data_IF_713836360562
#
_entry.id   IF_713836360562
#
_cell.length_a   1.000
_cell.length_b   1.000
_cell.length_c   1.000
_cell.angle_alpha   90.00
_cell.angle_beta   90.00
_cell.angle_gamma   90.00
#
_symmetry.space_group_name_H-M   'P 1'
#
loop_
_entity.id
_entity.type
_entity.pdbx_description
1 polymer ?
#
# COMPACT_ATOMS: atom_id res chain seq x y z
N UNK A 1 1.81 -14.45 3.68
CA UNK A 1 1.51 -15.69 3.94
C UNK A 1 -0.09 -16.25 4.31
N UNK A 2 -0.66 -15.07 4.84
CA UNK A 2 -1.76 -15.21 5.28
C UNK A 2 -3.11 -15.05 4.09
N UNK A 3 -2.81 -14.20 3.14
CA UNK A 3 -3.19 -14.09 1.81
C UNK A 3 -3.82 -15.72 0.85
N UNK A 4 -2.33 -16.26 1.02
CA UNK A 4 -2.26 -17.39 0.98
C UNK A 4 -3.15 -18.77 1.28
N UNK A 5 -3.20 -18.62 2.39
CA UNK A 5 -4.02 -19.63 3.28
C UNK A 5 -5.70 -19.25 2.87
N UNK A 6 -6.14 -17.80 2.86
CA UNK A 6 -7.17 -17.36 2.56
C UNK A 6 -7.50 -17.98 1.14
N UNK A 7 -7.14 -18.33 0.37
CA UNK A 7 -6.97 -18.57 -0.83
C UNK A 7 -8.42 -20.22 -1.01
N UNK A 8 -8.20 -21.19 0.40
CA UNK A 8 -9.20 -21.77 0.38
C UNK A 8 -10.49 -21.46 0.75
N UNK A 9 -10.80 -20.22 1.32
CA UNK A 9 -11.68 -20.23 2.00
C UNK A 9 -12.62 -19.05 0.99
N UNK A 10 -14.02 -19.50 0.77
CA UNK A 10 -15.12 -19.58 -0.18
C UNK A 10 -15.03 -18.29 -0.04
N UNK A 11 -15.07 -17.35 -1.54
CA UNK A 11 -15.71 -16.03 -1.75
C UNK A 11 -16.62 -15.51 -0.88
N UNK A 12 -16.79 -14.33 0.26
CA UNK A 12 -17.85 -14.42 1.09
C UNK A 12 -17.93 -14.59 2.30
N UNK A 13 -16.47 -15.45 3.13
CA UNK A 13 -16.59 -15.48 4.11
C UNK A 13 -15.17 -14.82 4.94
N UNK A 14 -14.46 -14.30 4.10
CA UNK A 14 -13.59 -13.23 4.45
C UNK A 14 -13.74 -12.68 5.19
N UNK A 15 -14.32 -11.99 6.46
CA UNK A 15 -14.56 -11.55 7.05
C UNK A 15 -13.00 -10.66 7.83
N UNK A 16 -12.65 -9.61 7.75
CA UNK A 16 -11.43 -9.71 9.02
C UNK A 16 -11.49 -10.49 10.47
N UNK A 17 -10.48 -11.19 10.80
CA UNK A 17 -10.23 -12.06 12.29
C UNK A 17 -9.67 -10.81 13.01
N UNK A 18 -9.69 -10.97 14.46
CA UNK A 18 -9.65 -9.77 15.98
C UNK A 18 -8.10 -9.58 15.02
N UNK A 19 -6.76 -10.72 14.82
CA UNK A 19 -5.48 -9.90 14.48
C UNK A 19 -5.46 -9.21 13.20
N UNK A 20 -6.64 -9.25 12.43
CA UNK A 20 -6.60 -8.23 10.90
C UNK A 20 -6.47 -7.19 11.53
N UNK A 21 -7.67 -6.51 12.53
CA UNK A 21 -8.06 -5.56 12.69
C UNK A 21 -7.39 -5.07 14.10
N UNK A 22 -6.25 -6.01 14.61
CA UNK A 22 -5.40 -5.69 15.45
C UNK A 22 -4.66 -4.62 14.96
N UNK A 23 -4.18 -5.45 14.00
CA UNK A 23 -2.54 -4.59 12.74
C UNK A 23 -3.55 -3.59 12.27
N UNK A 24 -4.48 -3.28 11.50
CA UNK A 24 -4.97 -2.37 10.86
C UNK A 24 -5.36 -1.17 11.35
N UNK A 25 -5.72 -1.32 12.72
CA UNK A 25 -6.04 -0.38 14.04
C UNK A 25 -4.61 0.43 14.26
N UNK A 26 -3.72 -0.92 14.83
CA UNK A 26 -2.46 -0.06 15.32
C UNK A 26 -1.53 0.56 14.19
N UNK A 27 -1.62 -0.19 12.29
CA UNK A 27 -1.49 1.12 11.36
C UNK A 27 -1.72 2.58 11.57
N UNK A 28 -3.34 2.24 11.17
CA UNK A 28 -3.71 3.49 10.79
C UNK A 28 -3.52 4.21 12.54
N UNK A 29 -3.54 4.15 13.88
CA UNK A 29 -2.69 5.00 14.52
C UNK A 29 -1.32 5.21 14.68
N UNK A 30 -0.62 4.58 14.02
CA UNK A 30 0.65 5.57 13.51
C UNK A 30 0.89 6.36 12.41
N UNK A 31 -0.32 5.54 11.42
CA UNK A 31 -0.11 6.76 10.36
C UNK A 31 -0.83 7.75 10.90
N UNK A 32 -1.83 8.48 11.55
CA UNK A 32 -2.53 9.64 11.65
C UNK A 32 -1.75 9.90 12.94
N UNK A 33 -0.81 9.44 13.48
CA UNK A 33 0.31 9.90 14.62
C UNK A 33 1.46 10.87 13.71
N UNK A 34 1.87 10.37 12.42
CA UNK A 34 2.65 10.70 11.52
C UNK A 34 2.20 11.83 10.96
N UNK A 35 0.99 11.92 10.36
CA UNK A 35 -0.34 12.84 9.74
C UNK A 35 0.05 13.99 10.45
N UNK A 36 -0.78 13.93 11.56
CA UNK A 36 -0.81 14.56 13.17
C UNK A 36 0.59 15.35 13.05
N UNK A 37 1.87 14.48 13.49
CA UNK A 37 2.56 15.33 13.71
C UNK A 37 3.34 16.25 12.49
N UNK A 38 3.90 15.77 11.37
CA UNK A 38 3.65 16.71 10.22
C UNK A 38 2.87 17.92 10.26
N UNK A 39 1.43 17.99 10.29
CA UNK A 39 0.39 18.92 10.08
C UNK A 39 0.40 20.35 11.27
N UNK A 40 0.29 19.41 12.29
CA UNK A 40 0.21 20.41 13.88
C UNK A 40 1.29 20.72 14.52
N UNK A 41 3.00 20.36 14.30
CA UNK A 41 3.82 20.84 14.94
C UNK A 41 4.59 21.54 14.25
N UNK A 42 4.38 22.87 14.48
CA UNK A 42 4.91 24.17 13.77
C UNK A 42 6.58 24.43 14.32
N UNK A 43 6.97 23.95 14.77
CA UNK A 43 8.83 23.40 15.59
C UNK A 43 9.12 22.61 14.03
N UNK A 44 8.71 21.38 13.76
CA UNK A 44 9.10 20.49 12.47
C UNK A 44 9.90 21.08 10.68
N UNK A 45 10.86 20.96 10.84
CA UNK A 45 11.35 21.62 8.90
C UNK A 45 10.29 20.92 8.54
N UNK A 46 10.36 21.92 7.35
CA UNK A 46 9.13 21.66 6.19
C UNK A 46 9.34 20.05 5.88
N UNK A 47 10.54 20.07 5.54
CA UNK A 47 10.81 19.01 4.92
C UNK A 47 10.21 17.49 5.42
N UNK A 48 10.85 17.95 6.80
CA UNK A 48 10.08 16.78 7.41
C UNK A 48 8.82 16.41 7.52
N UNK A 49 7.82 18.10 7.94
CA UNK A 49 6.72 18.00 7.79
C UNK A 49 5.90 17.26 6.87
N UNK A 50 6.16 17.20 5.21
CA UNK A 50 6.03 16.63 4.21
C UNK A 50 6.46 15.27 4.27
N UNK A 51 7.42 14.75 4.85
CA UNK A 51 7.56 13.67 4.78
C UNK A 51 6.61 12.67 5.51
N UNK A 52 6.30 13.32 6.98
CA UNK A 52 5.53 12.70 7.95
C UNK A 52 4.11 12.84 6.99
N UNK A 53 3.53 13.72 6.55
CA UNK A 53 2.35 13.28 5.88
C UNK A 53 1.91 12.73 4.80
N UNK A 54 3.63 12.65 3.70
CA UNK A 54 3.31 11.65 2.41
C UNK A 54 3.32 10.62 3.31
N UNK A 55 4.30 9.67 4.16
CA UNK A 55 4.15 8.37 4.71
C UNK A 55 2.83 7.82 5.73
N UNK A 56 2.43 9.02 6.43
CA UNK A 56 0.95 8.77 6.87
C UNK A 56 -0.05 8.40 6.38
N UNK A 57 -0.05 9.30 5.19
CA UNK A 57 -1.31 8.99 3.78
C UNK A 57 -0.79 7.30 3.12
N UNK A 58 0.23 7.42 3.18
CA UNK A 58 0.64 5.74 2.51
C UNK A 58 0.21 4.75 3.59
N UNK A 59 0.56 5.06 4.56
CA UNK A 59 -0.16 3.95 5.84
C UNK A 59 -1.51 4.11 5.86
N UNK A 60 -2.79 4.96 5.48
CA UNK A 60 -4.01 5.21 5.89
C UNK A 60 -4.42 4.94 4.52
N UNK A 61 -3.86 4.72 3.93
CA UNK A 61 -4.68 4.36 2.47
C UNK A 61 -4.65 2.63 2.01
N UNK A 62 -3.78 2.17 2.60
CA UNK A 62 -3.94 0.81 2.84
C UNK A 62 -5.01 0.01 4.06
N UNK A 63 -4.88 1.22 5.02
CA UNK A 63 -5.48 0.98 6.01
C UNK A 63 -7.48 0.51 5.56
N UNK A 64 -7.02 2.22 5.39
CA UNK A 64 -8.87 2.56 4.73
C UNK A 64 -9.45 1.25 3.58
N UNK A 65 -8.31 0.59 2.81
CA UNK A 65 -8.78 -0.03 2.00
C UNK A 65 -8.90 -1.77 2.55
N UNK A 66 -8.29 -1.89 3.75
CA UNK A 66 -8.65 -2.72 4.75
C UNK A 66 -10.18 -3.34 5.28
N UNK A 67 -9.87 -2.04 5.56
CA UNK A 67 -11.62 -1.72 6.75
C UNK A 67 -12.39 -1.63 5.73
N UNK A 68 -12.93 -1.44 4.59
CA UNK A 68 -13.58 -1.22 3.32
C UNK A 68 -13.77 -2.61 3.06
N UNK A 69 -12.53 -3.55 3.03
CA UNK A 69 -12.83 -4.91 2.69
C UNK A 69 -13.42 -5.81 3.85
N UNK A 70 -12.94 -5.44 5.05
CA UNK A 70 -13.60 -6.47 6.25
C UNK A 70 -15.43 -5.91 6.26
N UNK A 71 -15.61 -4.81 6.19
CA UNK A 71 -17.10 -4.66 5.81
C UNK A 71 -17.85 -5.26 4.90
N UNK A 72 -17.60 -4.94 4.11
CA UNK A 72 -17.56 -5.01 2.27
C UNK A 72 -16.26 -6.69 2.01
N UNK A 73 -17.04 -7.57 2.01
CA UNK A 73 -16.04 -8.49 1.38
C UNK A 73 -16.19 -8.46 -0.41
N UNK A 74 -14.93 -9.14 -0.80
CA UNK A 74 -15.04 -9.08 -2.08
C UNK A 74 -15.54 -10.56 -2.80
N UNK A 75 -16.21 -10.38 -4.09
CA UNK A 75 -17.27 -11.16 -4.22
C UNK A 75 -16.03 -11.65 -5.27
N UNK A 76 -14.82 -11.20 -6.15
CA UNK A 76 -14.15 -11.80 -6.96
C UNK A 76 -13.61 -12.71 -6.30
N UNK A 77 -13.42 -13.82 -7.10
CA UNK A 77 -12.67 -15.39 -6.46
C UNK A 77 -11.56 -15.32 -6.61
N UNK A 78 -10.56 -14.31 -7.24
CA UNK A 78 -9.02 -13.63 -7.34
C UNK A 78 -9.06 -12.68 -6.48
N UNK A 79 -9.36 -12.14 -5.69
CA UNK A 79 -9.25 -10.75 -5.37
C UNK A 79 -8.26 -11.07 -3.99
N UNK A 80 -7.91 -12.18 -3.70
CA UNK A 80 -6.54 -12.38 -2.70
C UNK A 80 -5.44 -12.34 -3.46
N UNK A 81 -5.05 -12.74 -5.08
CA UNK A 81 -4.22 -12.71 -5.66
C UNK A 81 -3.96 -11.04 -5.95
N UNK A 82 -4.68 -10.54 -6.27
CA UNK A 82 -4.33 -8.74 -6.33
C UNK A 82 -4.06 -7.89 -4.77
N UNK A 83 -4.62 -9.05 -4.13
CA UNK A 83 -4.57 -8.40 -2.32
C UNK A 83 -2.46 -8.36 -2.31
N UNK A 84 -2.96 -9.49 -2.50
CA UNK A 84 -1.22 -10.61 -2.75
C UNK A 84 -0.09 -9.57 -3.59
N UNK A 85 -0.51 -9.07 -4.59
CA UNK A 85 0.40 -8.27 -5.48
C UNK A 85 0.66 -7.07 -4.87
N UNK A 86 -0.65 -6.66 -4.12
CA UNK A 86 -0.77 -4.76 -3.87
C UNK A 86 0.52 -5.06 -2.47
N UNK A 87 0.51 -5.87 -1.92
CA UNK A 87 1.24 -6.15 -0.81
C UNK A 87 2.92 -6.27 -1.00
N UNK A 88 3.03 -7.69 -1.99
CA UNK A 88 4.01 -7.59 -2.35
C UNK A 88 5.51 -6.31 -3.26
N UNK A 89 4.50 -5.32 -3.83
CA UNK A 89 5.20 -4.85 -4.62
C UNK A 89 5.06 -3.22 -3.63
N UNK A 90 4.24 -3.08 -2.52
CA UNK A 90 3.92 -1.77 -1.72
C UNK A 90 5.34 -2.65 -0.66
N UNK A 91 5.86 -3.41 -0.36
CA UNK A 91 6.81 -3.91 0.34
C UNK A 91 7.96 -3.39 -0.28
N UNK A 92 8.21 -4.48 -1.32
CA UNK A 92 9.19 -3.69 -2.44
C UNK A 92 9.57 -2.12 -2.35
N UNK A 93 8.91 -1.58 -2.43
CA UNK A 93 9.09 0.07 -2.75
C UNK A 93 9.55 0.41 -1.20
N UNK A 94 9.05 0.07 -0.42
CA UNK A 94 9.59 0.90 1.15
C UNK A 94 11.16 0.01 1.58
N UNK A 95 11.73 -1.13 0.94
CA UNK A 95 12.81 -2.05 0.49
C UNK A 95 13.69 -1.13 -0.29
N UNK A 96 13.41 -0.68 -1.35
CA UNK A 96 13.89 0.43 -2.47
C UNK A 96 13.96 1.95 -2.11
N UNK A 97 13.08 2.02 -1.37
CA UNK A 97 13.03 3.58 -0.64
C UNK A 97 14.21 3.46 0.61
N UNK A 98 14.39 2.85 1.31
CA UNK A 98 14.79 2.29 2.29
C UNK A 98 16.83 2.39 2.00
N UNK A 99 16.69 1.49 0.66
CA UNK A 99 17.96 1.29 0.18
C UNK A 99 18.73 2.78 -0.54
N UNK A 100 17.46 3.50 -1.47
CA UNK A 100 17.87 4.98 -1.71
C UNK A 100 18.53 5.83 -0.18
N UNK A 101 17.96 5.87 0.57
CA UNK A 101 17.72 6.66 1.65
C UNK A 101 19.04 6.16 2.29
N UNK A 102 19.72 5.05 2.43
CA UNK A 102 20.73 4.72 2.82
C UNK A 102 22.04 5.34 2.05
N UNK A 103 21.91 4.91 0.73
CA UNK A 103 23.02 4.61 -0.08
C UNK A 103 23.02 5.94 -0.82
N UNK A 104 21.54 6.42 -1.16
CA UNK A 104 21.95 7.69 -2.24
C UNK A 104 22.05 9.14 -1.58
N UNK A 105 21.14 8.81 -0.44
CA UNK A 105 20.68 10.22 0.68
C UNK A 105 22.02 10.96 1.25
N UNK A 106 22.81 10.34 1.48
CA UNK A 106 23.98 11.43 2.02
C UNK A 106 24.76 11.92 0.83
N UNK A 107 24.58 11.10 -0.69
CA UNK A 107 25.46 11.79 -1.24
C UNK A 107 24.84 13.07 -2.05
N UNK A 108 23.78 13.65 -2.01
CA UNK A 108 22.73 14.20 -2.96
C UNK A 108 22.31 15.39 -1.88
N UNK A 109 22.66 16.66 -2.19
CA UNK A 109 22.23 17.89 -1.66
C UNK A 109 20.81 17.88 -0.79
N UNK A 110 20.44 18.35 -0.46
CA UNK A 110 19.45 18.33 0.63
C UNK A 110 18.35 19.33 0.27
N UNK A 111 18.44 20.36 -1.03
CA UNK A 111 17.49 20.17 -1.58
C UNK A 111 16.44 19.17 -2.56
N UNK A 112 17.12 18.17 -2.67
CA UNK A 112 17.03 16.96 -3.75
C UNK A 112 16.45 15.94 -3.06
N UNK A 113 16.83 15.65 -1.48
CA UNK A 113 16.65 14.69 -0.34
C UNK A 113 14.98 14.38 -0.66
N UNK A 114 14.21 15.07 -0.95
CA UNK A 114 12.93 14.59 -1.02
C UNK A 114 12.54 13.81 -2.14
N UNK A 115 13.18 13.95 -3.39
CA UNK A 115 13.36 12.60 -4.42
C UNK A 115 13.69 11.81 -4.06
N UNK A 116 14.76 11.40 -3.30
CA UNK A 116 15.42 10.08 -2.80
C UNK A 116 13.90 9.66 -2.04
N UNK A 117 13.42 10.37 -1.06
CA UNK A 117 12.40 9.71 -0.11
C UNK A 117 10.84 9.03 -0.92
N UNK A 118 10.82 9.82 -2.15
CA UNK A 118 9.35 9.67 -2.38
C UNK A 118 9.62 9.26 -3.69
N UNK A 119 10.63 9.68 -4.56
CA UNK A 119 11.42 8.86 -6.03
C UNK A 119 10.79 7.65 -6.42
N UNK A 120 11.18 6.36 -5.78
CA UNK A 120 11.16 5.35 -5.68
C UNK A 120 9.55 4.64 -5.87
N UNK A 121 8.68 5.79 -5.01
CA UNK A 121 7.19 5.27 -4.97
C UNK A 121 6.77 6.04 -6.23
N UNK A 122 6.37 7.07 -6.44
CA UNK A 122 6.40 7.54 -7.65
C UNK A 122 6.41 6.85 -9.04
N UNK A 123 7.74 5.95 -9.15
CA UNK A 123 8.69 5.20 -10.38
C UNK A 123 7.17 3.72 -9.75
N UNK A 124 7.57 3.25 -8.95
CA UNK A 124 6.80 1.24 -8.97
C UNK A 124 5.53 1.83 -8.52
N UNK A 125 4.79 2.41 -7.73
CA UNK A 125 3.40 2.89 -7.75
C UNK A 125 2.87 2.86 -8.90
N UNK A 126 2.84 2.87 -9.69
CA UNK A 126 2.01 3.12 -11.36
C UNK A 126 2.68 1.77 -11.97
N UNK A 127 3.21 0.70 -11.68
CA UNK A 127 3.57 -0.58 -11.74
C UNK A 127 2.64 -1.25 -11.09
N UNK A 128 2.06 -1.00 -10.09
CA UNK A 128 0.84 -1.70 -9.95
C UNK A 128 -0.51 -1.58 -10.05
N UNK A 129 -0.56 -0.57 -10.86
CA UNK A 129 -2.04 0.06 -11.64
C UNK A 129 -2.03 -0.81 -12.66
N UNK A 130 -0.91 -0.50 -13.56
CA UNK A 130 -0.66 -1.48 -14.96
C UNK A 130 -0.62 -2.90 -14.79
N UNK A 131 -0.21 -3.29 -13.85
CA UNK A 131 -0.12 -4.98 -13.86
C UNK A 131 -1.21 -5.41 -12.98
N UNK A 132 -1.81 -4.83 -12.51
CA UNK A 132 -3.29 -5.41 -12.00
C UNK A 132 -4.52 -4.59 -13.12
N UNK A 133 -4.17 -4.13 -14.20
CA UNK A 133 -4.91 -3.91 -15.36
C UNK A 133 -4.79 -4.78 -16.21
N UNK A 134 -3.22 -5.03 -16.32
CA UNK A 134 -2.68 -6.28 -17.20
C UNK A 134 -3.84 -7.36 -16.89
N UNK A 135 -3.43 -7.82 -15.89
CA UNK A 135 -3.82 -9.33 -15.03
C UNK A 135 -5.41 -9.13 -15.05
N UNK A 136 -6.07 -8.42 -14.88
CA UNK A 136 -7.35 -8.37 -14.96
C UNK A 136 -7.66 -8.13 -16.56
N UNK A 137 -7.87 -7.80 -17.33
CA UNK A 137 -7.80 -8.16 -18.67
C UNK A 137 -7.46 -9.70 -18.78
N UNK A 138 -6.08 -10.18 -18.44
CA UNK A 138 -5.98 -11.48 -18.96
C UNK A 138 -6.90 -13.03 -18.22
N UNK A 139 -7.60 -12.11 -17.27
CA UNK A 139 -7.71 -13.52 -16.42
C UNK A 139 -9.78 -13.18 -16.46
N UNK A 140 -9.92 -12.23 -17.28
CA UNK A 140 -11.64 -11.83 -17.85
C UNK A 140 -12.09 -13.07 -18.51
N UNK A 141 -13.28 -14.09 -18.11
CA UNK A 141 -13.64 -14.76 -19.08
C UNK A 141 -13.65 -14.59 -20.47
N UNK A 142 -12.86 -15.04 -21.21
CA UNK A 142 -13.40 -15.07 -22.72
C UNK A 142 -14.83 -15.05 -22.96
N UNK A 143 -15.54 -14.46 -23.13
CA UNK A 143 -17.08 -14.56 -23.86
C UNK A 143 -16.73 -15.50 -25.20
N UNK A 144 -17.10 -16.52 -24.89
CA UNK A 144 -16.90 -17.25 -26.34
C UNK A 144 -18.20 -16.60 -26.79
N UNK A 145 -17.95 -16.04 -28.25
CA UNK A 145 -18.76 -15.42 -28.93
C UNK A 145 -19.28 -16.82 -29.90
N UNK A 146 -20.30 -17.52 -29.49
CA UNK A 146 -21.25 -18.25 -29.84
C UNK A 146 -21.97 -17.59 -31.33
N UNK A 147 -21.42 -17.91 -32.21
CA UNK A 147 -21.38 -17.90 -34.08
C UNK A 147 -22.49 -18.90 -34.12
#
# INVERSE_FOLDING_TARGET
VRCLYEKNVVAGNARGQWPDWLATVGAGGVGLALMGYGLMNPKVDVTLAVLCTIFGSFILIPVARDVWRFVRPSTDPKWWWYFHLDRMIGSYIGAVTAFMVNQVGPRVPQSLQIFVWVGPALVLAPMIVIWKAYYRRKFAPRVAVAA
#
